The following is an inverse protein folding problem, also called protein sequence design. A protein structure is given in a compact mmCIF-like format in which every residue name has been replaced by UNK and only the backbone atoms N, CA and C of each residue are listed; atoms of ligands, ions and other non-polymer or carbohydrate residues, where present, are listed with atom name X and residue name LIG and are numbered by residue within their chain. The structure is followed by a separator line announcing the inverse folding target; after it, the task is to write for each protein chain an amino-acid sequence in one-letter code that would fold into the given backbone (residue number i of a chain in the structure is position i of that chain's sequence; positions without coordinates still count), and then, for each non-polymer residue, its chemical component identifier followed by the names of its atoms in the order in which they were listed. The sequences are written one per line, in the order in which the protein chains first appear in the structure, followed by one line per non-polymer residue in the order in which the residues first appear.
data_IF_830999918964
#
_entry.id   IF_830999918964
#
_cell.length_a   1.000
_cell.length_b   1.000
_cell.length_c   1.000
_cell.angle_alpha   90.00
_cell.angle_beta   90.00
_cell.angle_gamma   90.00
#
_symmetry.space_group_name_H-M   'P 1'
#
loop_
_entity.id
_entity.type
_entity.pdbx_description
1 polymer ?
#
# COMPACT_ATOMS: atom_id res chain seq x y z
N UNK A 1 -8.70 -12.99 38.71
CA UNK A 1 -9.53 -12.92 37.20
C UNK A 1 -9.99 -11.81 36.69
N UNK A 2 -11.06 -10.83 37.40
CA UNK A 2 -11.29 -9.65 36.92
C UNK A 2 -10.12 -8.74 36.68
N UNK A 3 -9.30 -8.28 37.49
CA UNK A 3 -8.16 -7.49 36.79
C UNK A 3 -7.23 -7.91 35.82
N UNK A 4 -7.10 -8.70 35.55
CA UNK A 4 -6.51 -9.56 34.06
C UNK A 4 -7.64 -9.73 32.49
N UNK A 5 -8.83 -9.61 32.92
CA UNK A 5 -9.84 -9.09 31.57
C UNK A 5 -9.64 -7.80 31.23
N UNK A 6 -9.45 -6.81 32.61
CA UNK A 6 -9.39 -5.39 32.32
C UNK A 6 -7.91 -4.82 31.61
N UNK A 7 -6.68 -5.41 32.24
CA UNK A 7 -5.82 -5.30 31.12
C UNK A 7 -5.86 -6.02 30.60
N UNK A 8 -5.87 -7.08 29.86
CA UNK A 8 -6.04 -7.38 28.36
C UNK A 8 -7.12 -6.34 27.76
N UNK A 9 -8.27 -6.16 28.20
CA UNK A 9 -9.52 -4.98 27.06
C UNK A 9 -8.52 -3.62 26.45
N UNK A 10 -7.65 -3.45 27.75
CA UNK A 10 -6.77 -1.91 27.56
C UNK A 10 -5.84 -2.36 26.77
N UNK A 11 -5.30 -3.39 25.97
CA UNK A 11 -4.01 -3.81 25.44
C UNK A 11 -5.16 -3.64 23.55
N UNK A 12 -6.07 -4.39 23.38
CA UNK A 12 -7.24 -4.29 22.67
C UNK A 12 -7.01 -3.22 22.02
N UNK A 13 -7.29 -2.15 22.85
CA UNK A 13 -7.50 -0.75 22.44
C UNK A 13 -6.21 0.31 21.60
N UNK A 14 -5.03 -0.70 22.04
CA UNK A 14 -4.05 0.19 21.44
C UNK A 14 -4.04 -0.51 20.12
N UNK A 15 -4.36 -1.39 19.76
CA UNK A 15 -4.22 -2.25 18.36
C UNK A 15 -5.35 -1.38 17.49
N UNK A 16 -6.12 -0.77 17.18
CA UNK A 16 -6.40 0.45 16.71
C UNK A 16 -6.21 1.66 16.63
N UNK A 17 -5.16 2.12 17.12
CA UNK A 17 -4.33 2.83 17.06
C UNK A 17 -3.85 3.01 15.35
N UNK A 18 -4.38 2.92 14.82
CA UNK A 18 -4.24 3.57 12.62
C UNK A 18 -3.68 5.10 12.99
N UNK A 19 -2.22 5.26 12.50
CA UNK A 19 -1.80 6.23 12.47
C UNK A 19 -2.43 7.32 12.05
N UNK A 20 -2.36 8.32 13.01
CA UNK A 20 -3.17 9.70 12.91
C UNK A 20 -2.66 10.95 11.98
N UNK A 21 -1.59 10.66 11.41
CA UNK A 21 -0.97 11.16 10.79
C UNK A 21 -1.72 10.82 9.07
N UNK A 22 -2.29 11.62 8.46
CA UNK A 22 -2.64 12.11 7.08
C UNK A 22 -1.20 12.00 6.24
N UNK A 23 -0.72 10.63 5.83
CA UNK A 23 0.37 10.56 4.90
C UNK A 23 0.40 11.64 3.65
N UNK A 24 0.89 12.85 4.03
CA UNK A 24 0.96 13.57 2.90
C UNK A 24 1.95 13.29 2.05
N UNK A 25 1.28 12.87 0.40
CA UNK A 25 2.00 12.46 -0.52
C UNK A 25 2.58 13.29 -1.31
N UNK A 26 3.48 13.71 -1.71
CA UNK A 26 4.07 15.15 -2.62
C UNK A 26 3.45 14.54 -4.19
N UNK A 27 2.71 15.64 -4.83
CA UNK A 27 2.52 15.93 -6.02
C UNK A 27 3.25 14.80 -6.37
N UNK A 28 2.81 14.26 -7.38
CA UNK A 28 3.37 13.39 -8.85
C UNK A 28 5.15 12.66 -7.72
N UNK A 29 4.71 12.23 -6.19
CA UNK A 29 6.04 11.01 -6.03
C UNK A 29 4.95 9.92 -5.64
N UNK A 30 5.11 9.35 -6.55
CA UNK A 30 4.45 7.71 -6.52
C UNK A 30 5.51 6.75 -5.81
N UNK A 31 4.75 5.95 -4.92
CA UNK A 31 5.66 4.85 -4.01
C UNK A 31 6.06 4.05 -5.27
N UNK A 32 7.71 3.44 -5.31
CA UNK A 32 8.02 2.68 -5.67
C UNK A 32 9.26 2.67 -6.76
N UNK A 33 9.66 2.23 -7.23
CA UNK A 33 10.93 2.27 -7.97
C UNK A 33 10.15 3.16 -9.79
N UNK A 34 11.45 3.57 -10.22
CA UNK A 34 10.76 4.81 -11.28
C UNK A 34 10.44 3.74 -12.39
N UNK A 35 9.45 3.98 -13.21
CA UNK A 35 8.47 3.15 -14.27
C UNK A 35 9.32 3.30 -15.69
N UNK A 36 10.52 3.45 -16.03
CA UNK A 36 11.03 4.00 -17.57
C UNK A 36 10.12 3.10 -18.63
N UNK A 37 9.12 3.60 -19.22
CA UNK A 37 8.58 3.61 -20.35
C UNK A 37 9.12 3.22 -21.88
N UNK A 38 10.49 3.44 -21.85
CA UNK A 38 11.54 3.72 -22.81
C UNK A 38 11.43 2.27 -23.72
N UNK A 39 9.84 2.04 -23.72
CA UNK A 39 10.35 0.54 -25.05
C UNK A 39 9.54 1.21 -26.03
N UNK A 40 9.78 0.31 -27.14
CA UNK A 40 8.97 0.36 -28.59
C UNK A 40 7.26 0.06 -28.42
N UNK A 41 6.04 0.89 -29.48
CA UNK A 41 4.91 0.47 -28.84
C UNK A 41 4.68 -0.65 -28.40
N UNK A 42 4.86 -1.59 -29.48
CA UNK A 42 4.27 -3.41 -29.11
C UNK A 42 5.27 -4.13 -27.90
N UNK A 43 6.39 -3.40 -27.21
CA UNK A 43 6.91 -4.51 -25.78
C UNK A 43 6.39 -3.57 -24.85
N UNK A 44 5.59 -2.27 -24.95
CA UNK A 44 5.12 -1.62 -23.79
C UNK A 44 3.84 -2.27 -23.88
N UNK A 45 3.43 -2.86 -24.88
CA UNK A 45 1.91 -3.41 -25.00
C UNK A 45 1.58 -4.33 -24.51
N UNK A 46 3.19 -5.49 -24.54
CA UNK A 46 2.92 -6.69 -23.61
C UNK A 46 3.15 -6.74 -22.02
N UNK A 47 3.92 -6.19 -22.00
CA UNK A 47 4.58 -5.63 -20.63
C UNK A 47 3.36 -5.03 -19.73
N UNK A 48 2.26 -4.20 -20.66
CA UNK A 48 1.03 -3.88 -19.52
C UNK A 48 0.36 -4.53 -19.81
N UNK A 49 0.02 -5.57 -20.61
CA UNK A 49 -1.02 -6.86 -20.41
C UNK A 49 -0.52 -7.73 -19.22
N UNK A 50 0.67 -7.86 -19.35
CA UNK A 50 1.09 -8.79 -18.36
C UNK A 50 0.58 -8.35 -16.63
N UNK A 51 0.82 -7.00 -16.83
CA UNK A 51 0.40 -6.53 -15.58
C UNK A 51 -0.80 -6.53 -15.17
N UNK A 52 -1.82 -6.25 -16.24
CA UNK A 52 -3.14 -6.02 -15.79
C UNK A 52 -3.61 -7.48 -15.35
N UNK A 53 -2.95 -8.81 -15.54
CA UNK A 53 -2.99 -10.10 -15.36
C UNK A 53 -2.43 -10.00 -13.58
N UNK A 54 -1.15 -9.29 -12.87
CA UNK A 54 -0.92 -9.25 -11.64
C UNK A 54 -1.42 -9.04 -10.46
N UNK A 55 -3.00 -8.39 -10.78
CA UNK A 55 -3.67 -8.30 -9.76
C UNK A 55 -3.41 -6.91 -9.01
N UNK A 56 -2.00 -6.35 -9.26
CA UNK A 56 -1.53 -4.59 -8.98
C UNK A 56 -2.40 -3.85 -9.69
N UNK A 57 -3.61 -3.26 -9.28
CA UNK A 57 -4.26 -2.23 -9.60
C UNK A 57 -3.66 -1.02 -9.76
N UNK A 58 -2.50 -0.66 -8.78
CA UNK A 58 -2.23 0.26 -8.42
C UNK A 58 -0.79 0.43 -8.72
N UNK A 59 -0.12 0.62 -9.68
CA UNK A 59 1.23 1.08 -10.80
C UNK A 59 0.42 1.47 -11.68
#
# INVERSE_FOLDING_TARGET
MRLIILMLGAFLLSACYEDTDVTMHKAGVYKGKEDSHALSAEERAEVLKQRFNSVQTDR
#
